data_IF_999789151595
#
_entry.id   IF_999789151595
#
_cell.length_a   1.000
_cell.length_b   1.000
_cell.length_c   1.000
_cell.angle_alpha   90.00
_cell.angle_beta   90.00
_cell.angle_gamma   90.00
#
_symmetry.space_group_name_H-M   'P 1'
#
loop_
_entity.id
_entity.type
_entity.pdbx_description
1 polymer ?
#
# COMPACT_ATOMS: atom_id res chain seq x y z
N UNK A 1 -5.28 -24.03 -12.99
CA UNK A 1 -5.20 -24.74 -14.01
C UNK A 1 -4.44 -25.80 -13.06
N UNK A 2 -3.17 -25.30 -12.97
CA UNK A 2 -1.94 -26.71 -12.27
C UNK A 2 -2.50 -27.44 -11.30
N UNK A 3 -3.26 -26.44 -10.25
CA UNK A 3 -3.19 -26.93 -8.69
C UNK A 3 -4.78 -27.53 -8.97
N UNK A 4 -5.74 -27.57 -9.74
CA UNK A 4 -6.83 -28.59 -10.20
C UNK A 4 -6.41 -29.66 -10.78
N UNK A 5 -5.34 -29.74 -11.39
CA UNK A 5 -4.55 -31.10 -12.18
C UNK A 5 -4.22 -31.50 -11.30
N UNK A 6 -3.54 -31.42 -10.03
CA UNK A 6 -2.75 -31.91 -9.06
C UNK A 6 -3.83 -32.31 -7.99
N UNK A 7 -4.45 -31.82 -7.94
CA UNK A 7 -5.91 -31.82 -7.24
C UNK A 7 -6.41 -33.06 -7.83
N UNK A 8 -6.67 -33.21 -8.97
CA UNK A 8 -7.80 -34.39 -9.97
C UNK A 8 -7.31 -35.32 -9.85
N UNK A 9 -5.31 -35.68 -10.10
CA UNK A 9 -4.48 -37.25 -9.79
C UNK A 9 -4.37 -37.20 -7.97
N UNK A 10 -4.17 -36.43 -7.29
CA UNK A 10 -4.52 -36.64 -5.72
C UNK A 10 -5.56 -37.28 -5.34
N UNK A 11 -7.15 -37.01 -5.74
CA UNK A 11 -8.20 -37.51 -5.55
C UNK A 11 -8.24 -38.85 -6.65
N UNK A 12 -7.54 -39.12 -7.26
CA UNK A 12 -7.51 -40.45 -8.72
C UNK A 12 -8.89 -39.81 -9.75
N UNK A 13 -9.16 -38.89 -10.04
CA UNK A 13 -9.97 -38.30 -10.74
C UNK A 13 -9.46 -38.51 -11.86
N UNK A 14 -8.02 -38.41 -12.48
CA UNK A 14 -7.36 -38.48 -13.16
C UNK A 14 -6.19 -39.16 -13.33
N UNK A 15 -5.31 -39.73 -13.85
CA UNK A 15 -4.07 -40.70 -13.74
C UNK A 15 -3.50 -39.84 -14.47
N UNK A 16 -3.02 -38.95 -15.42
CA UNK A 16 -2.44 -38.19 -16.28
C UNK A 16 -2.39 -36.66 -15.67
N UNK A 17 -1.19 -36.45 -15.39
CA UNK A 17 -1.33 -34.84 -15.10
C UNK A 17 -0.43 -33.92 -16.25
N UNK A 18 -1.21 -33.24 -16.88
CA UNK A 18 -0.90 -32.27 -18.22
C UNK A 18 0.23 -31.62 -17.39
N UNK A 19 0.98 -31.53 -18.21
CA UNK A 19 2.61 -30.58 -17.38
C UNK A 19 2.02 -29.47 -18.17
N UNK A 20 1.97 -28.30 -17.62
CA UNK A 20 1.71 -26.67 -18.27
C UNK A 20 3.04 -26.25 -17.74
N UNK A 21 3.93 -25.65 -18.18
CA UNK A 21 4.66 -25.07 -18.34
C UNK A 21 4.46 -23.44 -17.85
N UNK A 22 5.13 -23.07 -17.00
CA UNK A 22 5.08 -21.65 -16.56
C UNK A 22 6.37 -21.19 -17.40
N UNK A 23 5.55 -19.74 -18.19
CA UNK A 23 6.39 -18.64 -18.38
C UNK A 23 7.37 -18.33 -17.90
N UNK A 24 8.38 -17.95 -18.30
CA UNK A 24 9.58 -17.25 -17.39
C UNK A 24 8.99 -16.45 -16.35
N UNK A 25 9.34 -16.00 -14.94
CA UNK A 25 8.59 -15.15 -14.42
C UNK A 25 9.44 -13.76 -14.68
N UNK A 26 8.19 -12.76 -15.16
CA UNK A 26 9.00 -11.34 -15.56
C UNK A 26 9.42 -11.26 -14.15
N UNK A 27 10.76 -10.05 -14.67
CA UNK A 27 11.39 -9.61 -13.59
C UNK A 27 10.56 -8.50 -12.56
N UNK A 28 10.50 -8.78 -11.30
CA UNK A 28 9.98 -7.66 -10.33
C UNK A 28 10.06 -6.02 -10.37
N UNK A 29 9.08 -5.44 -10.35
CA UNK A 29 9.07 -3.99 -10.51
C UNK A 29 10.09 -3.59 -9.28
N UNK A 30 11.34 -2.99 -9.54
CA UNK A 30 12.23 -2.41 -8.50
C UNK A 30 11.68 -1.09 -8.08
N UNK A 31 10.75 -0.41 -8.89
CA UNK A 31 10.28 1.16 -8.60
C UNK A 31 9.98 0.93 -7.23
N UNK A 32 10.69 2.23 -6.09
CA UNK A 32 10.49 2.82 -4.87
C UNK A 32 10.17 4.32 -5.13
N UNK A 33 9.62 4.88 -4.33
CA UNK A 33 9.57 6.60 -4.23
C UNK A 33 10.42 7.36 -3.53
N UNK A 34 11.08 8.55 -4.34
CA UNK A 34 12.07 9.46 -3.36
C UNK A 34 11.13 10.33 -2.29
N UNK A 35 11.43 10.57 -1.14
CA UNK A 35 10.38 11.86 -0.48
C UNK A 35 9.84 12.47 -0.96
N UNK A 36 10.42 13.60 -2.26
CA UNK A 36 9.80 14.91 -2.97
C UNK A 36 8.86 14.05 -4.05
N UNK A 37 8.62 12.58 -4.56
CA UNK A 37 7.65 12.31 -5.35
C UNK A 37 6.98 11.65 -3.94
N UNK A 38 6.98 11.15 -2.87
CA UNK A 38 6.03 10.90 -2.23
C UNK A 38 5.37 12.18 -1.55
N UNK A 39 5.69 13.04 -1.29
CA UNK A 39 5.43 13.83 -0.49
C UNK A 39 4.24 14.87 -2.08
N UNK A 40 4.63 14.62 -3.09
CA UNK A 40 3.70 15.24 -4.16
C UNK A 40 2.75 14.52 -4.45
N UNK A 41 2.72 13.02 -4.27
CA UNK A 41 1.93 11.91 -4.46
C UNK A 41 0.56 12.46 -3.56
N UNK A 42 0.89 12.20 -1.78
CA UNK A 42 0.16 12.77 -0.44
C UNK A 42 -0.22 13.90 -1.08
N UNK A 43 0.41 15.18 -1.55
CA UNK A 43 -0.30 16.40 -1.56
C UNK A 43 -1.42 15.96 -2.48
N UNK A 44 -0.86 15.95 -3.81
CA UNK A 44 -1.58 15.49 -5.01
C UNK A 44 -3.18 14.74 -4.97
N UNK A 45 -3.10 13.70 -3.98
CA UNK A 45 -3.95 12.96 -3.82
C UNK A 45 -4.99 13.89 -2.78
N UNK A 46 -4.62 14.37 -1.79
CA UNK A 46 -5.19 15.44 -0.99
C UNK A 46 -6.25 16.96 -1.80
N UNK A 47 -4.86 17.18 -2.28
CA UNK A 47 -6.06 18.10 -3.28
C UNK A 47 -7.27 17.46 -4.60
N UNK A 48 -6.91 16.37 -4.76
CA UNK A 48 -7.54 15.55 -6.33
C UNK A 48 -9.13 15.72 -5.55
N UNK A 49 -9.44 16.96 -6.48
CA UNK A 49 -11.01 17.56 -6.85
C UNK A 49 -11.87 16.76 -8.32
N UNK A 50 -13.18 16.75 -7.85
CA UNK A 50 -13.58 16.10 -9.13
C UNK A 50 -13.78 17.18 -10.06
N UNK A 51 -13.74 16.74 -11.50
CA UNK A 51 -13.72 17.39 -12.34
C UNK A 51 -15.08 17.13 -13.50
N UNK A 52 -15.21 18.27 -14.07
CA UNK A 52 -16.38 17.62 -15.19
C UNK A 52 -16.05 18.32 -16.84
N UNK A 53 -16.34 17.27 -18.03
CA UNK A 53 -15.54 18.09 -18.90
C UNK A 53 -15.90 19.29 -19.48
N UNK A 54 -15.46 19.91 -19.78
CA UNK A 54 -15.22 21.26 -20.14
C UNK A 54 -16.26 21.18 -22.03
N UNK A 55 -16.90 21.97 -22.10
CA UNK A 55 -18.04 21.43 -23.77
C UNK A 55 -17.52 22.65 -24.39
N UNK A 56 -17.55 22.84 -25.92
CA UNK A 56 -17.97 23.65 -26.49
C UNK A 56 -19.52 24.56 -27.16
N UNK A 57 -19.78 25.46 -27.55
CA UNK A 57 -20.66 26.25 -27.63
C UNK A 57 -21.98 25.25 -28.64
N UNK A 58 -21.48 23.88 -28.54
CA UNK A 58 -22.64 23.04 -29.67
C UNK A 58 -22.56 21.82 -28.06
N UNK A 59 -22.61 22.01 -27.10
CA UNK A 59 -22.43 20.87 -25.80
C UNK A 59 -21.79 19.40 -25.99
N UNK A 60 -20.15 19.65 -26.73
CA UNK A 60 -19.41 18.55 -27.64
C UNK A 60 -18.16 18.99 -25.81
N UNK A 61 -17.93 17.39 -25.68
CA UNK A 61 -16.88 17.35 -24.73
C UNK A 61 -15.58 18.21 -25.43
N UNK A 62 -14.94 19.03 -25.14
CA UNK A 62 -13.50 19.85 -25.52
C UNK A 62 -12.48 18.46 -25.12
N UNK A 63 -11.84 17.99 -26.10
CA UNK A 63 -11.17 17.01 -26.46
C UNK A 63 -8.88 17.61 -26.11
N UNK A 64 -8.54 17.52 -25.08
CA UNK A 64 -7.16 17.83 -25.08
C UNK A 64 -6.16 17.41 -25.96
N UNK A 65 -5.11 17.61 -25.92
CA UNK A 65 -3.96 16.66 -27.04
C UNK A 65 -3.42 15.47 -26.37
N UNK A 66 -4.25 15.02 -25.61
CA UNK A 66 -3.49 13.93 -24.91
C UNK A 66 -5.22 12.67 -24.99
N UNK A 67 -6.03 13.51 -26.17
CA UNK A 67 -7.27 12.11 -26.18
C UNK A 67 -7.61 12.84 -25.01
N UNK A 68 -7.86 12.66 -24.07
CA UNK A 68 -8.88 12.80 -22.98
C UNK A 68 -9.54 14.28 -22.59
N UNK A 69 -10.91 14.18 -22.48
CA UNK A 69 -11.74 15.80 -22.08
C UNK A 69 -10.79 16.34 -21.07
N UNK A 70 -10.66 17.75 -21.53
CA UNK A 70 -10.15 19.02 -20.92
C UNK A 70 -11.35 18.71 -19.52
N UNK A 71 -10.82 19.12 -18.66
CA UNK A 71 -11.33 18.68 -17.26
C UNK A 71 -11.95 20.28 -16.08
N UNK A 72 -12.94 20.54 -16.04
CA UNK A 72 -13.17 22.25 -15.08
C UNK A 72 -12.87 21.48 -13.61
N UNK A 73 -12.26 22.40 -13.51
CA UNK A 73 -12.20 22.15 -11.72
C UNK A 73 -13.29 22.12 -10.61
N UNK A 74 -13.78 21.49 -9.72
CA UNK A 74 -15.00 21.91 -8.84
C UNK A 74 -14.36 21.98 -7.46
N UNK A 75 -14.80 22.61 -6.40
CA UNK A 75 -14.55 22.28 -4.95
C UNK A 75 -14.63 20.98 -4.53
N UNK A 76 -15.12 20.13 -4.60
CA UNK A 76 -15.56 19.05 -4.16
C UNK A 76 -14.15 18.12 -3.74
N UNK A 77 -13.31 18.09 -2.67
CA UNK A 77 -12.14 16.69 -2.52
C UNK A 77 -12.87 15.49 -3.19
N UNK A 78 -12.00 14.73 -3.68
CA UNK A 78 -12.47 13.22 -4.05
C UNK A 78 -11.39 12.50 -3.94
N UNK A 79 -10.18 13.14 -3.44
CA UNK A 79 -9.06 11.89 -3.13
C UNK A 79 -8.18 11.89 -1.54
N UNK A 80 -9.55 12.34 -0.47
CA UNK A 80 -8.57 12.38 0.54
C UNK A 80 -8.77 11.04 1.04
N UNK A 81 -9.42 10.30 0.66
CA UNK A 81 -9.34 8.64 1.38
C UNK A 81 -8.40 8.39 0.79
N UNK A 82 -7.59 8.66 -0.15
CA UNK A 82 -6.38 8.05 -1.31
C UNK A 82 -5.36 8.58 -0.37
N UNK A 83 -4.89 9.86 0.08
CA UNK A 83 -4.17 10.55 1.04
C UNK A 83 -3.91 9.27 2.14
N UNK A 84 -5.46 9.02 2.82
CA UNK A 84 -5.43 8.33 3.92
C UNK A 84 -4.75 6.54 3.48
N UNK A 85 -4.98 6.29 2.87
CA UNK A 85 -4.15 5.25 2.32
C UNK A 85 -2.67 5.40 1.88
N UNK A 86 -2.29 6.37 1.41
CA UNK A 86 -0.76 6.15 1.14
C UNK A 86 -0.23 6.14 2.54
N UNK A 87 -0.56 7.29 3.50
CA UNK A 87 0.03 7.40 4.58
C UNK A 87 -0.10 5.93 4.88
N UNK A 88 -1.32 5.43 5.43
CA UNK A 88 -1.21 4.31 6.20
C UNK A 88 -0.56 3.40 5.83
N UNK A 89 -0.60 3.16 4.47
CA UNK A 89 0.39 1.78 3.67
C UNK A 89 2.05 2.35 3.99
N UNK A 90 2.32 3.82 3.88
CA UNK A 90 3.80 3.66 3.81
C UNK A 90 4.47 3.79 5.58
N UNK A 91 3.57 4.06 6.20
CA UNK A 91 3.63 4.06 7.54
C UNK A 91 3.66 2.24 8.61
N UNK A 92 3.15 1.67 7.78
CA UNK A 92 2.62 -0.18 8.57
C UNK A 92 3.46 -0.83 7.56
N UNK A 93 3.58 -0.09 6.66
CA UNK A 93 4.13 -1.00 4.86
C UNK A 93 3.33 -2.46 5.22
N UNK A 94 1.53 -2.26 5.19
CA UNK A 94 0.67 -3.44 4.99
C UNK A 94 0.75 -3.39 3.53
N UNK A 95 -0.39 -4.68 3.48
CA UNK A 95 -0.84 -4.65 1.93
C UNK A 95 -1.75 -3.65 1.84
N UNK A 96 -2.57 -3.73 0.22
CA UNK A 96 -3.04 -2.36 0.15
C UNK A 96 -4.71 -3.35 0.75
N UNK A 97 -4.60 -4.86 0.11
CA UNK A 97 -5.67 -5.09 0.88
C UNK A 97 -6.55 -5.27 2.40
N UNK A 98 -5.29 -5.19 3.35
CA UNK A 98 -4.96 -4.86 4.91
C UNK A 98 -6.00 -3.79 5.11
N UNK A 99 -5.02 -2.67 4.45
CA UNK A 99 -5.37 -0.86 4.74
C UNK A 99 -6.85 -0.66 4.04
N UNK A 100 -7.14 -1.10 2.99
CA UNK A 100 -8.94 -0.95 2.68
C UNK A 100 -9.83 -1.58 3.56
N UNK A 101 -9.52 -2.97 4.50
CA UNK A 101 -10.24 -3.40 5.16
C UNK A 101 -10.20 -2.83 5.99
N UNK A 102 -9.39 -2.61 6.87
CA UNK A 102 -9.05 -1.49 8.08
C UNK A 102 -10.40 -1.21 8.86
N UNK A 103 -10.79 -1.71 9.91
CA UNK A 103 -11.78 -0.08 10.39
C UNK A 103 -11.05 0.61 11.40
N UNK A 104 -12.27 0.99 12.05
CA UNK A 104 -11.59 2.19 13.15
C UNK A 104 -12.41 1.41 14.13
N UNK A 105 -11.91 0.41 15.13
CA UNK A 105 -12.78 -0.12 16.33
C UNK A 105 -12.95 -2.08 15.83
N UNK A 106 -13.05 -2.30 16.79
CA UNK A 106 -13.79 -3.61 16.46
C UNK A 106 -14.45 -4.00 15.29
N UNK A 107 -14.67 -4.69 14.58
CA UNK A 107 -15.65 -4.78 13.36
C UNK A 107 -15.15 -6.58 13.05
N UNK A 108 -16.74 -7.08 12.68
CA UNK A 108 -16.41 -8.42 12.30
C UNK A 108 -16.43 -8.45 11.02
N UNK A 109 -15.23 -9.36 10.55
CA UNK A 109 -15.16 -10.08 9.64
C UNK A 109 -13.79 -9.02 8.93
N UNK A 110 -13.14 -8.04 9.95
CA UNK A 110 -12.10 -7.13 9.48
C UNK A 110 -10.93 -6.63 10.56
N UNK A 111 -10.37 -6.79 9.93
CA UNK A 111 -8.87 -6.08 10.77
C UNK A 111 -9.22 -4.78 11.43
N UNK A 112 -9.06 -3.93 12.48
CA UNK A 112 -9.24 -2.63 13.10
C UNK A 112 -7.82 -1.77 13.60
N UNK A 113 -7.97 -0.68 13.57
CA UNK A 113 -7.31 0.53 14.69
C UNK A 113 -8.33 0.69 15.56
N UNK A 114 -7.59 0.19 16.89
CA UNK A 114 -7.43 0.72 18.11
C UNK A 114 -7.08 1.79 18.24
N UNK A 115 -7.68 3.05 18.44
CA UNK A 115 -7.78 4.48 18.52
C UNK A 115 -7.02 5.09 19.94
N UNK A 116 -7.33 3.73 21.15
CA UNK A 116 -6.85 4.51 22.49
C UNK A 116 -5.46 3.74 22.44
N UNK A 117 -5.91 2.37 22.36
CA UNK A 117 -4.34 1.43 22.52
C UNK A 117 -2.99 1.91 21.51
N UNK A 118 -3.76 1.95 20.06
CA UNK A 118 -2.50 2.50 18.94
C UNK A 118 -1.79 1.24 18.01
N UNK A 119 -2.99 -0.16 18.60
CA UNK A 119 -2.95 -1.49 18.02
C UNK A 119 -3.53 -1.53 16.73
N UNK A 120 -2.51 -1.57 15.46
CA UNK A 120 -3.69 -2.31 14.31
C UNK A 120 -3.87 -3.96 13.87
N UNK A 121 -4.73 -3.96 14.61
CA UNK A 121 -5.15 -6.00 14.54
C UNK A 121 -5.29 -5.99 12.93
N UNK A 122 -4.33 -6.29 12.03
CA UNK A 122 -4.06 -6.07 10.57
C UNK A 122 -5.46 -7.63 10.11
N UNK A 123 -5.64 -8.45 10.89
CA UNK A 123 -6.91 -9.22 10.34
C UNK A 123 -7.73 -9.27 11.44
N UNK A 124 -8.65 -9.94 10.70
CA UNK A 124 -10.33 -10.61 11.64
C UNK A 124 -9.63 -11.43 12.82
N UNK A 125 -9.85 -11.67 13.94
CA UNK A 125 -9.73 -12.74 14.74
C UNK A 125 -9.91 -14.35 14.67
N UNK A 126 -10.70 -14.17 13.74
CA UNK A 126 -11.06 -15.69 13.28
C UNK A 126 -10.63 -15.72 12.10
N UNK A 127 -9.58 -14.95 11.11
CA UNK A 127 -8.68 -15.39 10.59
C UNK A 127 -7.77 -16.03 10.46
N UNK A 128 -7.66 -17.51 9.75
CA UNK A 128 -6.70 -18.35 9.69
C UNK A 128 -5.29 -18.11 9.36
N UNK A 129 -4.18 -18.28 9.96
CA UNK A 129 -3.12 -17.89 9.66
C UNK A 129 -2.95 -18.71 8.12
N UNK A 130 -1.54 -17.89 7.41
CA UNK A 130 -1.19 -18.42 5.79
C UNK A 130 0.30 -17.35 6.08
N UNK A 131 0.79 -18.29 4.70
CA UNK A 131 2.16 -17.36 4.11
C UNK A 131 2.52 -16.24 4.25
N UNK A 132 0.71 -15.64 3.84
CA UNK A 132 0.33 -14.16 3.57
C UNK A 132 0.22 -13.58 5.23
N UNK A 133 1.62 -13.84 5.92
CA UNK A 133 1.40 -13.29 7.47
C UNK A 133 0.49 -11.79 7.80
N UNK A 134 0.13 -11.57 8.59
CA UNK A 134 -0.49 -9.43 8.67
C UNK A 134 -0.19 -9.75 9.86
N UNK A 135 0.60 -9.79 10.92
CA UNK A 135 0.45 -9.94 12.40
C UNK A 135 -0.18 -8.27 12.62
N UNK A 136 -0.41 -8.27 14.27
CA UNK A 136 -1.11 -6.85 14.83
C UNK A 136 0.27 -6.31 14.83
N UNK A 137 0.25 -5.01 14.67
CA UNK A 137 1.40 -4.11 15.36
C UNK A 137 1.32 -2.72 15.78
N UNK A 138 1.87 -2.15 16.64
CA UNK A 138 1.82 -0.60 17.42
C UNK A 138 1.97 0.19 16.04
N UNK A 139 1.20 1.08 16.18
CA UNK A 139 0.97 2.16 14.71
C UNK A 139 2.48 3.34 15.45
N UNK A 140 2.84 3.71 14.71
CA UNK A 140 3.75 4.74 14.62
C UNK A 140 2.98 5.96 15.68
N UNK A 141 3.19 6.81 16.59
CA UNK A 141 2.47 7.72 17.11
C UNK A 141 1.79 9.13 16.21
N UNK A 142 2.68 8.97 15.12
CA UNK A 142 2.52 10.29 14.35
C UNK A 142 0.97 9.67 13.10
N UNK A 143 1.38 8.27 12.60
CA UNK A 143 -0.05 7.97 12.30
C UNK A 143 -1.18 7.66 12.32
N UNK A 144 -1.21 7.77 14.10
CA UNK A 144 -2.31 7.10 15.07
C UNK A 144 -2.77 8.45 15.41
N UNK A 145 -1.79 9.48 15.43
CA UNK A 145 -2.49 10.75 15.78
C UNK A 145 -3.25 11.41 14.10
N UNK A 146 -2.60 11.20 12.97
CA UNK A 146 -3.14 11.33 11.52
C UNK A 146 -4.49 10.59 11.72
N UNK A 147 -5.00 9.18 12.15
CA UNK A 147 -6.04 8.68 12.08
C UNK A 147 -7.40 9.32 13.19
N UNK A 148 -6.26 9.62 14.35
CA UNK A 148 -7.52 10.23 15.69
C UNK A 148 -8.03 11.88 15.02
N UNK A 149 -6.89 12.96 14.03
CA UNK A 149 -7.44 13.50 13.30
C UNK A 149 -8.68 13.58 12.51
N UNK A 150 -8.36 12.28 11.85
CA UNK A 150 -9.35 12.21 10.80
C UNK A 150 -10.88 11.77 10.95
N UNK A 151 -11.16 10.74 12.41
CA UNK A 151 -11.59 10.89 12.98
C UNK A 151 -12.66 11.63 13.48
N UNK A 152 -11.33 12.77 14.13
CA UNK A 152 -12.53 13.89 14.38
C UNK A 152 -13.12 15.06 13.27
N UNK A 153 -12.02 14.81 12.45
CA UNK A 153 -12.91 15.55 11.03
C UNK A 153 -14.31 14.89 10.56
N UNK A 154 -14.32 14.05 10.17
CA UNK A 154 -15.41 12.85 10.17
C UNK A 154 -16.73 13.25 11.11
N UNK A 155 -16.24 13.34 12.76
CA UNK A 155 -17.13 13.80 13.48
C UNK A 155 -17.64 15.41 13.15
N UNK A 156 -17.09 16.20 12.73
CA UNK A 156 -17.36 17.59 12.39
C UNK A 156 -17.96 17.89 11.54
N UNK A 157 -17.86 16.44 10.41
CA UNK A 157 -18.50 16.97 8.79
C UNK A 157 -19.67 16.32 8.84
N UNK A 158 -19.77 15.43 9.46
CA UNK A 158 -21.01 14.29 9.84
C UNK A 158 -21.73 13.97 10.69
N UNK A 159 -21.36 14.73 12.24
CA UNK A 159 -21.98 13.88 13.13
C UNK A 159 -21.44 12.62 13.78
N UNK A 160 -20.82 11.89 12.77
CA UNK A 160 -20.28 10.04 13.21
C UNK A 160 -18.60 9.82 13.23
N UNK A 161 -18.50 9.09 13.88
CA UNK A 161 -17.34 8.94 13.82
C UNK A 161 -16.97 8.05 12.62
N UNK A 162 -15.41 7.96 12.84
CA UNK A 162 -15.04 7.54 11.32
C UNK A 162 -15.00 5.77 11.68
N UNK A 163 -15.70 5.15 10.21
CA UNK A 163 -15.64 3.67 10.37
C UNK A 163 -14.30 2.82 9.94
N UNK A 164 -13.78 3.72 8.61
CA UNK A 164 -12.81 2.68 7.86
C UNK A 164 -11.61 3.55 7.84
N UNK A 165 -10.40 3.13 8.01
CA UNK A 165 -9.04 4.13 7.42
C UNK A 165 -9.25 4.48 6.68
N UNK A 166 -9.37 3.76 5.65
CA UNK A 166 -9.36 4.88 4.32
C UNK A 166 -11.11 4.48 3.70
N UNK A 167 -11.85 5.11 4.22
CA UNK A 167 -13.27 5.70 4.01
C UNK A 167 -13.57 6.33 2.78
N UNK A 168 -14.74 5.88 1.74
CA UNK A 168 -15.37 6.96 0.69
C UNK A 168 -16.94 6.68 1.05
N UNK A 169 -17.54 8.28 1.30
CA UNK A 169 -19.04 8.48 1.64
C UNK A 169 -19.23 7.33 2.90
N UNK A 170 -18.56 7.39 3.68
CA UNK A 170 -19.46 6.54 4.67
C UNK A 170 -19.20 4.88 4.68
N UNK A 171 -18.59 4.22 3.31
CA UNK A 171 -18.32 3.33 3.13
C UNK A 171 -16.74 2.90 2.77
N UNK A 172 -16.31 1.61 3.18
CA UNK A 172 -15.04 0.60 3.35
C UNK A 172 -14.78 0.40 1.61
N UNK A 173 -13.64 1.68 0.88
CA UNK A 173 -12.98 1.41 -0.67
C UNK A 173 -12.65 0.09 -0.85
N UNK A 174 -13.48 -0.77 -1.87
CA UNK A 174 -13.49 -2.14 -2.55
C UNK A 174 -11.88 -1.91 -2.56
N UNK A 175 -11.59 -0.83 -3.83
CA UNK A 175 -10.79 -1.00 -4.87
C UNK A 175 -10.06 0.29 -5.14
N UNK A 176 -8.74 0.92 -4.46
CA UNK A 176 -8.03 2.10 -4.50
C UNK A 176 -7.49 2.58 -5.98
N UNK A 177 -7.41 1.06 -6.80
CA UNK A 177 -6.40 1.61 -8.09
C UNK A 177 -6.62 2.77 -8.97
N UNK A 178 -8.21 2.75 -9.06
CA UNK A 178 -8.38 3.72 -10.19
C UNK A 178 -8.46 4.97 -9.55
N UNK A 179 -8.48 5.50 -8.24
CA UNK A 179 -8.71 6.48 -7.60
C UNK A 179 -7.13 6.79 -7.06
N UNK A 180 -6.06 5.99 -6.96
CA UNK A 180 -4.64 6.26 -6.57
C UNK A 180 -4.11 6.45 -8.00
N UNK A 181 -4.10 6.04 -9.26
CA UNK A 181 -3.93 6.24 -10.54
C UNK A 181 -4.09 7.75 -10.96
N UNK A 182 -5.52 8.28 -11.02
CA UNK A 182 -5.66 9.54 -10.81
C UNK A 182 -4.50 10.68 -9.57
N UNK A 183 -4.44 9.85 -8.81
CA UNK A 183 -3.66 11.12 -7.76
C UNK A 183 -1.92 10.64 -8.57
N UNK A 184 -1.35 9.26 -8.95
CA UNK A 184 -0.28 9.17 -9.67
C UNK A 184 -0.05 10.56 -10.84
N UNK A 185 -1.16 10.26 -11.45
CA UNK A 185 -1.57 11.18 -12.86
C UNK A 185 -1.28 12.95 -12.36
N UNK A 186 -2.02 13.21 -11.71
CA UNK A 186 -2.17 14.43 -10.92
C UNK A 186 -0.75 15.03 -10.35
N UNK A 187 0.08 13.73 -9.59
CA UNK A 187 1.59 13.97 -9.25
C UNK A 187 2.54 13.82 -10.09
N UNK A 188 2.21 14.10 -11.50
CA UNK A 188 3.26 13.78 -12.41
C UNK A 188 4.11 12.41 -12.40
N UNK A 189 3.44 11.30 -12.22
CA UNK A 189 4.43 10.08 -11.47
C UNK A 189 4.05 8.97 -12.94
N UNK A 190 4.82 8.38 -13.39
CA UNK A 190 3.88 6.85 -14.30
C UNK A 190 3.32 6.09 -13.89
N UNK A 191 2.48 5.41 -14.95
CA UNK A 191 2.22 4.10 -14.45
C UNK A 191 3.05 2.96 -14.14
N UNK A 192 4.23 2.83 -13.47
CA UNK A 192 5.15 2.38 -12.45
C UNK A 192 4.76 2.25 -11.53
N UNK A 193 4.22 2.97 -11.35
CA UNK A 193 3.66 3.65 -9.44
C UNK A 193 2.29 3.10 -9.58
N UNK A 194 2.36 1.85 -8.76
CA UNK A 194 1.29 1.26 -8.15
C UNK A 194 0.99 1.50 -6.72
N UNK A 195 -0.21 0.93 -6.58
CA UNK A 195 -0.56 0.52 -4.65
C UNK A 195 0.65 -0.28 -4.52
N UNK A 196 1.13 -1.34 -4.78
CA UNK A 196 2.63 -1.72 -3.94
C UNK A 196 3.70 -1.51 -4.02
N UNK A 197 3.71 -0.50 -4.80
CA UNK A 197 4.93 0.43 -4.83
C UNK A 197 5.08 1.63 -3.58
N UNK A 198 4.30 1.29 -2.93
CA UNK A 198 4.52 2.18 -1.73
C UNK A 198 4.87 1.21 -0.32
N UNK A 199 4.71 -0.19 -0.23
CA UNK A 199 4.98 -0.94 0.19
C UNK A 199 6.50 -1.03 -0.14
N UNK A 200 6.75 -1.26 -1.68
CA UNK A 200 8.41 -1.12 -1.49
C UNK A 200 9.35 -0.20 -1.11
N UNK A 201 8.22 1.36 -1.51
CA UNK A 201 9.26 2.36 -0.60
C UNK A 201 9.08 2.25 0.69
N UNK A 202 8.39 1.93 1.61
CA UNK A 202 8.11 2.11 2.95
C UNK A 202 9.43 0.75 3.48
N UNK A 203 9.67 -0.44 3.32
CA UNK A 203 10.40 -1.51 3.51
C UNK A 203 11.78 -0.87 2.92
N UNK A 204 12.11 -0.04 1.71
CA UNK A 204 13.10 0.52 1.15
C UNK A 204 14.09 1.39 2.13
N UNK A 205 13.25 2.00 2.69
CA UNK A 205 13.42 3.65 3.28
C UNK A 205 14.16 2.62 4.67
N UNK A 206 12.80 1.46 5.43
CA UNK A 206 13.16 1.24 6.73
C UNK A 206 14.88 0.53 6.71
N UNK A 207 15.16 -0.13 5.70
CA UNK A 207 16.35 -0.79 5.02
C UNK A 207 17.43 0.56 5.24
N UNK A 208 17.25 1.53 3.82
CA UNK A 208 17.93 2.18 3.89
C UNK A 208 18.45 3.33 5.37
N UNK A 209 17.85 3.39 6.48
CA UNK A 209 17.63 3.87 7.61
C UNK A 209 18.09 2.39 8.71
N UNK A 210 18.74 1.83 7.99
CA UNK A 210 19.55 0.59 8.67
C UNK A 210 18.54 0.34 9.68
N UNK A 211 16.92 -0.09 9.96
CA UNK A 211 16.39 -1.04 10.42
C UNK A 211 16.38 -2.42 10.86
N UNK A 212 16.50 -2.41 11.82
CA UNK A 212 16.83 -3.96 11.91
C UNK A 212 15.95 -4.84 11.32
N UNK A 213 16.43 -5.92 10.85
CA UNK A 213 15.75 -7.08 9.27
C UNK A 213 14.58 -8.13 9.83
N UNK A 214 15.07 -8.62 11.14
CA UNK A 214 14.30 -9.39 11.64
C UNK A 214 13.10 -8.33 12.50
N UNK A 215 13.10 -7.53 13.05
CA UNK A 215 12.06 -6.62 13.12
C UNK A 215 11.27 -6.01 12.20
N UNK A 216 11.70 -5.51 10.94
CA UNK A 216 11.16 -4.91 9.38
C UNK A 216 10.07 -6.14 8.98
N UNK A 217 10.81 -7.57 8.99
CA UNK A 217 10.58 -8.28 8.63
C UNK A 217 9.49 -9.08 8.96
N UNK A 218 9.09 -8.99 10.68
CA UNK A 218 7.94 -9.37 11.42
C UNK A 218 7.29 -8.56 11.60
N UNK A 219 7.16 -7.36 11.61
CA UNK A 219 6.87 -5.74 11.52
C UNK A 219 5.64 -5.80 9.57
N UNK A 220 6.49 -6.17 8.92
CA UNK A 220 5.84 -6.23 7.51
C UNK A 220 5.28 -7.36 7.25
N UNK A 221 5.17 -8.09 8.04
CA UNK A 221 4.22 -9.89 7.73
C UNK A 221 4.95 -10.80 6.64
N UNK A 222 5.89 -10.25 6.72
CA UNK A 222 7.02 -11.49 5.20
C UNK A 222 7.86 -12.19 6.45
N UNK A 223 8.67 -13.10 5.40
CA UNK A 223 9.86 -13.95 6.15
C UNK A 223 11.07 -13.12 5.68
N UNK A 224 12.50 -12.91 6.68
CA UNK A 224 13.49 -12.27 6.32
C UNK A 224 13.97 -13.15 4.58
N UNK A 225 13.66 -14.04 4.26
CA UNK A 225 14.27 -14.57 2.82
C UNK A 225 13.56 -14.20 2.19
N UNK A 226 12.43 -14.05 2.11
CA UNK A 226 11.18 -12.99 1.07
C UNK A 226 11.34 -11.34 0.76
N UNK A 227 11.99 -10.65 2.02
CA UNK A 227 12.41 -9.62 2.05
C UNK A 227 13.75 -9.72 1.61
N UNK A 228 15.11 -10.56 1.89
CA UNK A 228 16.25 -11.01 0.83
C UNK A 228 16.19 -10.49 -0.36
N UNK A 229 15.40 -11.51 -0.78
CA UNK A 229 15.10 -11.68 -2.31
C UNK A 229 14.34 -10.82 -2.88
N UNK A 230 13.79 -9.81 -2.51
CA UNK A 230 13.03 -8.94 -3.33
C UNK A 230 13.78 -7.14 -2.74
N UNK A 231 14.37 -7.40 -1.89
CA UNK A 231 14.67 -6.27 -1.33
C UNK A 231 16.01 -5.45 -1.09
N UNK A 232 17.59 -7.02 -1.00
CA UNK A 232 18.60 -6.41 -1.13
C UNK A 232 19.72 -5.74 -1.89
N UNK A 233 18.77 -5.84 -3.63
CA UNK A 233 19.42 -5.37 -4.48
C UNK A 233 19.82 -3.70 -4.01
N UNK A 234 18.60 -3.12 -3.13
CA UNK A 234 19.12 -1.93 -3.00
C UNK A 234 20.30 -0.84 -2.21
N UNK A 235 21.05 -2.31 -2.20
CA UNK A 235 21.75 -2.31 -1.02
C UNK A 235 23.48 -1.90 -1.16
N UNK A 236 23.99 -1.02 -2.21
CA UNK A 236 24.93 -0.47 -2.01
C UNK A 236 25.84 -0.11 -1.24
N UNK A 237 24.96 0.50 -0.09
CA UNK A 237 25.52 1.25 1.02
C UNK A 237 25.63 0.43 2.32
N UNK A 238 25.20 -0.79 2.03
CA UNK A 238 25.28 -2.02 2.73
C UNK A 238 26.26 -2.64 2.65
N UNK A 239 26.30 -3.17 0.99
CA UNK A 239 28.05 -3.45 0.59
C UNK A 239 29.48 -2.50 0.86
N UNK A 240 29.20 -1.39 1.54
CA UNK A 240 30.00 -0.68 1.70
C UNK A 240 30.74 -0.57 3.55
N UNK A 241 29.78 -1.23 3.87
CA UNK A 241 29.96 -1.43 5.29
C UNK A 241 30.32 -2.61 5.23
N UNK A 242 30.15 -3.73 4.83
CA UNK A 242 30.99 -5.25 4.65
C UNK A 242 32.36 -4.74 4.12
N UNK A 243 32.81 -4.32 3.19
CA UNK A 243 33.76 -4.01 2.87
C UNK A 243 34.60 -3.36 3.93
N UNK A 244 33.85 -2.09 4.64
CA UNK A 244 34.59 -1.75 5.75
C UNK A 244 34.76 -2.59 6.68
N UNK A 245 33.94 -3.76 6.79
CA UNK A 245 34.23 -4.79 8.06
C UNK A 245 35.29 -5.64 7.62
N UNK A 246 35.41 -5.82 6.44
CA UNK A 246 36.39 -6.70 6.25
C UNK A 246 38.16 -5.60 6.40
N UNK A 247 38.19 -4.82 6.10
CA UNK A 247 39.22 -3.84 6.25
C UNK A 247 39.42 -3.70 7.69
N UNK A 248 38.55 -3.89 8.45
CA UNK A 248 38.59 -3.25 10.19
C UNK A 248 39.33 -3.86 10.71
N UNK A 249 40.13 -3.37 11.41
CA UNK A 249 40.79 -4.16 12.50
C UNK A 249 39.48 -4.75 13.31
N UNK A 250 39.94 -5.65 13.89
CA UNK A 250 39.11 -6.11 15.60
C UNK A 250 39.46 -5.49 16.87
N UNK A 251 38.38 -4.89 16.90
CA UNK A 251 38.83 -4.59 18.16
C UNK A 251 39.13 -5.61 19.57
N UNK A 252 40.44 -5.53 19.74
CA UNK A 252 40.59 -5.88 20.87
C UNK A 252 39.86 -5.78 22.26
N UNK A 253 39.22 -7.05 22.49
CA UNK A 253 38.61 -7.16 23.89
C UNK A 253 38.89 -6.24 24.86
#
# INVERSE_FOLDING_TARGET
MRAALRFAVAEQLTNIAVPVPLPERHAPRKRWLTRPEMARLVWAAWRLAQGYPALDDKGRKIIGSDGKPVMNPTKRRIGKHVARFILTELYTASRPGVIVNAAVGPTIGRGYVDLDTGVFYRKPREARETKKRAPDILLDPKLLGHIRRWNDACKRENGRSLRYVVEWQGGPVKRINKAFRAACEAAGLGDDVVPHTLRHTAITWALRNRADRQALSDYAGMSQATMQKVYFHTDIEYAATASGAITGKRASR
#
